data_IF_319155973268
#
_entry.id   IF_319155973268
#
_cell.length_a   1.000
_cell.length_b   1.000
_cell.length_c   1.000
_cell.angle_alpha   90.00
_cell.angle_beta   90.00
_cell.angle_gamma   90.00
#
_symmetry.space_group_name_H-M   'P 1'
#
loop_
_entity.id
_entity.type
_entity.pdbx_description
1 polymer ?
#
# COMPACT_ATOMS: atom_id res chain seq x y z
N UNK A 1 19.86 -7.45 6.89
CA UNK A 1 20.05 -6.37 5.46
C UNK A 1 19.30 -6.78 4.06
N UNK A 2 18.37 -7.20 4.07
CA UNK A 2 17.27 -8.02 2.98
C UNK A 2 17.30 -6.89 1.73
N UNK A 3 17.65 -7.15 0.83
CA UNK A 3 17.60 -6.66 -0.33
C UNK A 3 16.55 -7.48 -1.66
N UNK A 4 15.91 -6.60 -2.25
CA UNK A 4 14.87 -7.46 -3.26
C UNK A 4 15.43 -6.87 -4.45
N UNK A 5 15.33 -7.84 -5.36
CA UNK A 5 15.37 -7.71 -7.05
C UNK A 5 14.00 -7.32 -7.54
N UNK A 6 14.24 -6.17 -8.14
CA UNK A 6 12.99 -5.69 -8.67
C UNK A 6 13.49 -5.56 -10.36
N UNK A 7 12.64 -5.34 -11.13
CA UNK A 7 13.02 -5.90 -12.71
C UNK A 7 11.96 -4.87 -13.04
N UNK A 8 12.21 -4.07 -14.34
CA UNK A 8 11.33 -3.28 -15.21
C UNK A 8 12.26 -3.20 -16.20
N UNK A 9 10.58 -3.21 -17.62
CA UNK A 9 10.96 -2.98 -18.59
C UNK A 9 12.13 -1.64 -19.22
N UNK A 10 13.06 -1.98 -19.67
CA UNK A 10 13.57 -1.08 -20.19
C UNK A 10 13.51 -0.80 -21.97
N UNK A 11 13.63 0.52 -22.40
CA UNK A 11 13.24 0.49 -23.94
C UNK A 11 15.29 1.06 -24.40
N UNK A 12 15.63 -0.06 -25.56
CA UNK A 12 17.03 0.57 -26.24
C UNK A 12 16.55 1.26 -27.76
N UNK A 13 16.97 2.76 -27.16
CA UNK A 13 16.08 3.33 -28.16
C UNK A 13 16.79 3.11 -29.89
N UNK A 14 16.71 3.74 -30.81
CA UNK A 14 17.29 3.69 -32.47
C UNK A 14 18.58 4.04 -32.37
N UNK A 15 19.13 5.02 -31.72
CA UNK A 15 20.55 5.55 -31.50
C UNK A 15 21.37 4.49 -30.29
N UNK A 16 20.77 3.14 -29.73
CA UNK A 16 21.52 3.09 -28.59
C UNK A 16 21.21 3.30 -27.36
N UNK A 17 20.42 4.66 -26.57
CA UNK A 17 20.13 5.07 -25.53
C UNK A 17 19.28 3.94 -24.70
N UNK A 18 19.25 4.19 -23.54
CA UNK A 18 18.10 3.63 -22.91
C UNK A 18 18.17 5.21 -21.60
N UNK A 19 16.28 5.16 -21.64
CA UNK A 19 16.23 6.45 -20.90
C UNK A 19 15.85 5.66 -19.18
N UNK A 20 16.20 6.33 -18.31
CA UNK A 20 15.71 6.05 -17.39
C UNK A 20 14.18 5.90 -17.12
N UNK A 21 14.16 4.30 -16.42
CA UNK A 21 12.83 3.59 -16.11
C UNK A 21 12.51 4.17 -14.99
N UNK A 22 10.63 4.30 -14.50
CA UNK A 22 10.38 4.64 -12.97
C UNK A 22 10.30 3.13 -12.73
N UNK A 23 11.01 2.98 -10.85
CA UNK A 23 10.31 1.90 -10.44
C UNK A 23 8.59 1.79 -10.02
N UNK A 24 8.61 0.59 -10.27
CA UNK A 24 7.31 0.35 -10.25
C UNK A 24 7.11 -0.98 -9.38
N UNK A 25 5.97 -1.28 -9.32
CA UNK A 25 5.33 -2.82 -8.58
C UNK A 25 5.50 -3.76 -9.26
N UNK A 26 5.28 -3.57 -11.09
CA UNK A 26 4.36 -4.41 -12.14
C UNK A 26 5.71 -6.05 -11.95
N UNK A 27 7.33 -5.45 -12.09
CA UNK A 27 7.57 -7.19 -12.07
C UNK A 27 7.74 -7.26 -13.76
N UNK A 28 7.44 -8.55 -14.43
CA UNK A 28 7.33 -8.64 -15.63
C UNK A 28 6.26 -8.71 -15.80
N UNK A 29 5.22 -7.91 -15.79
CA UNK A 29 3.70 -7.61 -15.65
C UNK A 29 3.35 -6.37 -16.49
N UNK A 30 2.60 -6.01 -17.04
CA UNK A 30 2.47 -4.77 -17.82
C UNK A 30 1.55 -3.62 -17.04
N UNK A 31 0.45 -4.97 -16.18
CA UNK A 31 -0.62 -3.69 -15.07
C UNK A 31 -0.31 -4.92 -13.63
N UNK A 32 -0.81 -4.08 -12.84
CA UNK A 32 -1.35 -5.22 -11.40
C UNK A 32 -2.85 -5.58 -11.92
N UNK A 33 -3.16 -6.85 -11.48
CA UNK A 33 -4.97 -7.12 -11.10
C UNK A 33 -5.28 -6.73 -9.51
N UNK A 34 -6.09 -5.56 -9.45
CA UNK A 34 -6.76 -5.33 -8.36
C UNK A 34 -7.44 -6.37 -7.61
N UNK A 35 -7.88 -7.55 -8.12
CA UNK A 35 -8.89 -8.74 -7.66
C UNK A 35 -8.10 -9.70 -7.57
N UNK A 36 -6.97 -9.72 -7.90
CA UNK A 36 -6.13 -10.67 -6.97
C UNK A 36 -5.30 -9.85 -5.65
N UNK A 37 -5.26 -10.98 -4.78
CA UNK A 37 -4.12 -10.59 -3.45
C UNK A 37 -3.02 -10.37 -3.80
N UNK A 38 -2.80 -8.86 -3.42
CA UNK A 38 -1.23 -8.11 -3.49
C UNK A 38 -0.38 -8.51 -2.11
N UNK A 39 0.68 -9.06 -1.87
CA UNK A 39 1.52 -8.99 -0.99
C UNK A 39 1.91 -7.96 -0.32
N UNK A 40 2.43 -7.22 0.74
CA UNK A 40 2.54 -5.97 1.00
C UNK A 40 3.88 -5.58 0.60
N UNK A 41 4.56 -6.57 0.53
CA UNK A 41 6.03 -6.61 0.36
C UNK A 41 6.49 -6.35 -1.12
N UNK A 42 5.74 -6.06 -2.00
CA UNK A 42 5.86 -5.61 -3.08
C UNK A 42 5.26 -4.55 -3.46
N UNK A 43 5.62 -3.58 -2.53
CA UNK A 43 5.29 -2.11 -2.35
C UNK A 43 6.73 -1.30 -2.99
N UNK A 44 6.60 -0.43 -3.97
CA UNK A 44 7.32 0.47 -4.68
C UNK A 44 7.28 1.81 -4.18
N UNK A 45 6.71 1.92 -2.96
CA UNK A 45 6.61 3.21 -2.62
C UNK A 45 6.54 3.27 -1.30
N UNK A 46 7.56 3.59 -0.40
CA UNK A 46 7.47 3.49 1.08
C UNK A 46 8.03 4.61 1.58
N UNK A 47 6.90 5.55 2.45
CA UNK A 47 7.52 6.88 2.78
C UNK A 47 6.95 7.16 4.67
N UNK A 48 7.80 7.93 5.57
CA UNK A 48 7.54 8.00 6.52
C UNK A 48 8.34 6.84 7.83
N UNK A 49 9.66 6.01 7.07
CA UNK A 49 9.85 5.65 7.77
C UNK A 49 9.39 4.47 7.82
N UNK A 50 8.06 3.46 6.74
CA UNK A 50 7.92 2.11 7.16
C UNK A 50 8.94 1.62 5.81
N UNK A 51 9.21 0.36 6.32
CA UNK A 51 10.31 -0.33 5.43
C UNK A 51 9.59 -2.28 5.49
N UNK A 52 10.16 -2.81 5.19
CA UNK A 52 9.50 -4.02 4.35
C UNK A 52 10.89 -4.99 5.47
N UNK A 53 10.62 -5.90 5.83
CA UNK A 53 10.90 -7.09 7.26
C UNK A 53 10.38 -8.40 6.52
N UNK A 54 11.62 -9.25 6.98
CA UNK A 54 10.92 -10.42 7.14
C UNK A 54 11.25 -11.27 8.41
N UNK A 55 9.92 -11.61 8.48
CA UNK A 55 9.57 -12.46 9.67
C UNK A 55 10.04 -13.84 9.49
N UNK A 56 9.59 -14.40 8.70
CA UNK A 56 10.30 -15.90 8.08
C UNK A 56 10.23 -16.10 7.14
N UNK A 57 10.60 -17.42 6.06
CA UNK A 57 10.83 -17.41 5.08
C UNK A 57 9.50 -17.33 4.25
N UNK A 58 8.46 -17.40 4.65
CA UNK A 58 7.02 -17.45 4.47
C UNK A 58 6.66 -16.50 4.27
N UNK A 59 7.10 -15.21 5.06
CA UNK A 59 5.94 -14.25 5.86
C UNK A 59 6.98 -12.86 5.64
N UNK A 60 6.89 -12.14 4.95
CA UNK A 60 7.27 -10.64 4.67
C UNK A 60 6.29 -9.56 4.92
N UNK A 61 6.59 -8.49 5.37
CA UNK A 61 5.13 -7.51 5.82
C UNK A 61 6.16 -6.12 5.28
N UNK A 62 5.27 -5.22 5.59
CA UNK A 62 5.81 -3.61 5.64
C UNK A 62 5.27 -3.63 7.17
N UNK A 63 6.61 -3.15 7.47
CA UNK A 63 6.20 -2.66 9.09
C UNK A 63 6.95 -1.44 9.33
N UNK A 64 7.34 -0.98 10.96
CA UNK A 64 7.38 1.03 10.94
C UNK A 64 6.62 1.53 10.46
N UNK A 65 5.70 1.18 10.34
CA UNK A 65 4.49 2.08 10.07
C UNK A 65 3.85 3.04 10.63
N UNK A 66 4.29 4.78 10.82
CA UNK A 66 3.78 5.60 12.06
C UNK A 66 3.05 6.03 11.21
N UNK A 67 2.64 7.46 12.14
CA UNK A 67 1.69 8.59 11.57
C UNK A 67 1.92 8.75 10.75
N UNK A 68 1.50 8.90 9.49
CA UNK A 68 1.62 9.89 8.34
C UNK A 68 2.20 9.00 6.95
N UNK A 69 3.09 7.68 7.82
CA UNK A 69 3.65 6.85 7.20
C UNK A 69 2.83 6.31 5.52
N UNK A 70 3.22 5.88 4.38
CA UNK A 70 2.65 5.98 3.21
C UNK A 70 3.17 4.80 2.68
N UNK A 71 2.49 3.65 1.88
CA UNK A 71 2.71 2.72 1.34
C UNK A 71 2.22 2.60 -0.03
N UNK A 72 2.94 2.20 -1.36
CA UNK A 72 2.38 2.36 -2.53
C UNK A 72 2.84 1.66 -3.33
N UNK A 73 1.67 1.12 -4.91
CA UNK A 73 1.74 0.44 -5.56
C UNK A 73 1.42 1.24 -6.90
N UNK A 74 1.97 0.90 -7.79
CA UNK A 74 1.83 1.25 -9.65
C UNK A 74 1.11 0.73 -10.06
N UNK A 75 -0.11 1.62 -10.54
CA UNK A 75 -0.28 0.59 -11.87
C UNK A 75 -1.20 -0.47 -11.91
N UNK A 76 -2.20 -0.52 -11.01
CA UNK A 76 -3.18 -1.46 -11.21
C UNK A 76 -4.24 -1.18 -12.22
N UNK A 77 -4.90 -1.89 -13.03
CA UNK A 77 -5.62 -1.86 -13.80
C UNK A 77 -7.42 -2.12 -13.11
N UNK A 78 -7.69 -1.30 -12.85
CA UNK A 78 -9.36 -1.70 -12.48
C UNK A 78 -10.49 -2.09 -13.90
N UNK A 79 -9.74 -1.64 -14.75
CA UNK A 79 -10.65 -2.64 -15.88
C UNK A 79 -11.80 -1.09 -16.35
N UNK A 80 -12.95 -1.83 -16.69
CA UNK A 80 -14.02 0.00 -17.33
C UNK A 80 -15.42 -0.13 -16.49
N UNK A 81 -15.36 -1.44 -15.59
CA UNK A 81 -16.71 -1.38 -14.88
C UNK A 81 -16.91 -0.09 -14.14
N UNK A 82 -18.39 -0.30 -13.68
CA UNK A 82 -18.63 1.33 -12.61
C UNK A 82 -19.28 0.80 -11.53
N UNK A 83 -18.68 -0.56 -11.38
CA UNK A 83 -19.02 -1.00 -9.74
C UNK A 83 -18.17 -0.75 -8.37
N UNK A 84 -18.79 -0.21 -8.09
CA UNK A 84 -18.48 0.18 -6.29
C UNK A 84 -17.67 -1.19 -5.78
N UNK A 85 -16.71 -1.19 -5.27
CA UNK A 85 -15.66 -1.96 -4.29
C UNK A 85 -14.88 -1.82 -3.24
N UNK A 86 -14.84 -3.30 -2.32
CA UNK A 86 -14.31 -2.88 -1.31
C UNK A 86 -12.71 -3.13 -1.14
N UNK A 87 -11.81 -2.71 -0.60
CA UNK A 87 -10.27 -2.96 -0.47
C UNK A 87 -10.31 -3.82 1.10
N UNK A 88 -9.54 -5.33 1.00
CA UNK A 88 -9.74 -5.72 2.17
C UNK A 88 -8.13 -5.70 2.42
N UNK A 89 -7.73 -5.54 3.65
CA UNK A 89 -6.27 -5.40 4.01
C UNK A 89 -6.18 -6.50 5.05
N UNK A 90 -4.59 -6.95 5.47
CA UNK A 90 -5.09 -7.98 6.51
C UNK A 90 -3.86 -7.36 7.35
N UNK A 91 -3.71 -7.09 8.52
CA UNK A 91 -3.17 -6.41 9.44
C UNK A 91 -2.71 -7.03 10.48
N UNK A 92 -1.63 -6.62 10.90
CA UNK A 92 -0.68 -7.37 12.59
C UNK A 92 -1.21 -6.19 13.40
N UNK A 93 -1.97 -6.43 14.28
CA UNK A 93 -2.05 -5.26 15.25
C UNK A 93 -0.91 -5.24 16.06
N UNK A 94 -0.66 -3.82 16.56
CA UNK A 94 0.20 -3.68 17.14
C UNK A 94 0.18 -2.41 18.92
N UNK A 95 -1.63 -2.92 19.36
CA UNK A 95 -2.08 -2.24 20.18
C UNK A 95 -2.66 -1.24 19.84
N UNK A 96 -2.15 -0.35 18.53
CA UNK A 96 -2.59 0.93 17.77
C UNK A 96 -4.51 0.68 17.41
N UNK A 97 -4.80 2.25 17.61
CA UNK A 97 -5.99 2.23 16.66
C UNK A 97 -5.96 3.65 15.82
N UNK A 98 -6.81 3.42 14.61
CA UNK A 98 -6.95 4.42 13.52
C UNK A 98 -7.35 4.28 12.65
N UNK A 99 -6.79 5.17 11.38
CA UNK A 99 -7.61 5.02 9.79
C UNK A 99 -5.94 4.86 8.91
N UNK A 100 -6.55 3.79 8.03
CA UNK A 100 -5.94 3.75 6.70
C UNK A 100 -6.33 4.34 5.61
N UNK A 101 -6.40 5.90 5.39
CA UNK A 101 -6.99 6.26 4.02
C UNK A 101 -6.01 5.54 2.52
N UNK A 102 -6.80 5.53 1.61
CA UNK A 102 -6.39 5.29 -0.02
C UNK A 102 -6.91 6.21 -0.64
N UNK A 103 -5.60 6.34 -2.08
CA UNK A 103 -5.70 7.51 -2.82
C UNK A 103 -5.38 7.03 -3.86
N UNK A 104 -5.62 7.47 -4.55
CA UNK A 104 -5.04 7.36 -6.17
C UNK A 104 -4.24 7.94 -6.79
N UNK A 105 -3.26 7.56 -7.77
CA UNK A 105 -2.17 8.33 -8.67
C UNK A 105 -1.63 9.24 -7.77
N UNK A 106 -1.57 10.16 -6.69
CA UNK A 106 -1.03 11.06 -5.47
C UNK A 106 -1.49 10.52 -4.25
N UNK A 107 -0.64 10.44 -3.08
CA UNK A 107 -0.61 10.47 -1.79
C UNK A 107 -1.32 11.87 -1.07
N UNK A 108 -1.07 13.26 -1.83
CA UNK A 108 -1.36 14.11 -1.19
C UNK A 108 -3.00 14.91 -1.31
N UNK A 109 -3.53 14.28 -2.30
CA UNK A 109 -4.99 14.11 -2.99
C UNK A 109 -5.95 13.79 -1.85
N UNK A 110 -7.59 13.66 -2.28
CA UNK A 110 -8.67 13.66 -1.05
C UNK A 110 -8.71 12.11 -1.49
N UNK A 111 -8.53 11.22 -0.11
CA UNK A 111 -8.83 9.98 -0.21
C UNK A 111 -9.85 9.83 -1.03
N UNK A 112 -10.04 8.46 -1.69
CA UNK A 112 -11.05 7.61 -2.37
C UNK A 112 -12.02 7.02 -1.13
N UNK A 113 -11.37 6.29 -0.09
CA UNK A 113 -12.11 5.82 1.18
C UNK A 113 -11.17 5.48 1.73
N UNK A 114 -11.64 4.72 3.20
CA UNK A 114 -10.89 4.85 4.52
C UNK A 114 -11.25 3.53 4.84
N UNK A 115 -10.42 2.64 5.71
CA UNK A 115 -10.37 1.32 6.19
C UNK A 115 -10.18 1.84 8.12
N UNK A 116 -10.86 1.70 8.95
CA UNK A 116 -10.41 1.71 10.91
C UNK A 116 -9.97 0.30 10.83
N UNK A 117 -8.89 0.81 11.83
CA UNK A 117 -8.21 -0.54 12.65
C UNK A 117 -7.82 -0.30 14.25
N UNK A 118 -7.88 -1.38 14.83
CA UNK A 118 -8.17 -1.66 16.01
C UNK A 118 -7.15 -2.64 16.51
N UNK A 119 -6.65 -2.42 18.07
CA UNK A 119 -5.31 -3.10 18.21
C UNK A 119 -5.05 -4.29 18.32
N UNK A 120 -5.62 -5.10 17.52
CA UNK A 120 -6.02 -7.20 17.64
C UNK A 120 -5.54 -7.28 16.30
N UNK A 121 -5.87 -6.26 15.60
CA UNK A 121 -5.04 -6.93 14.27
C UNK A 121 -6.45 -7.29 13.11
N UNK A 122 -6.05 -8.01 12.19
CA UNK A 122 -6.85 -9.21 11.22
C UNK A 122 -7.27 -8.39 10.06
N UNK A 123 -8.49 -8.66 9.83
CA UNK A 123 -8.67 -8.37 8.63
C UNK A 123 -10.04 -6.51 8.78
N UNK A 124 -9.68 -5.86 7.98
CA UNK A 124 -9.89 -4.83 7.91
C UNK A 124 -10.84 -4.21 6.32
N UNK A 125 -11.68 -3.34 6.56
CA UNK A 125 -12.27 -3.26 4.90
C UNK A 125 -12.60 -1.60 5.11
N UNK A 126 -12.74 -0.96 3.51
CA UNK A 126 -12.47 -0.07 3.01
C UNK A 126 -13.25 -0.04 2.15
N UNK A 127 -14.65 0.85 1.99
CA UNK A 127 -15.51 0.79 0.96
C UNK A 127 -15.01 1.89 0.22
N UNK A 128 -14.94 1.77 -1.37
CA UNK A 128 -14.17 2.73 -1.92
C UNK A 128 -15.11 2.45 -3.55
N UNK A 129 -15.51 4.14 -3.80
CA UNK A 129 -16.13 4.22 -5.16
C UNK A 129 -15.84 3.22 -6.36
N UNK A 130 -16.44 3.32 -7.67
CA UNK A 130 -16.28 2.90 -8.82
C UNK A 130 -15.08 3.75 -9.20
N UNK A 131 -13.82 2.67 -9.69
CA UNK A 131 -12.78 3.22 -10.12
C UNK A 131 -12.40 2.61 -11.62
N UNK A 132 -12.08 2.93 -12.96
CA UNK A 132 -11.47 3.00 -13.94
C UNK A 132 -10.18 3.30 -14.45
N UNK A 133 -9.62 2.34 -15.21
CA UNK A 133 -8.69 2.33 -15.83
C UNK A 133 -7.49 2.40 -15.18
N UNK A 134 -6.26 2.87 -15.40
CA UNK A 134 -4.69 2.50 -14.36
C UNK A 134 -4.33 3.06 -13.86
N UNK A 135 -4.30 3.03 -12.29
CA UNK A 135 -4.00 3.97 -11.36
C UNK A 135 -2.51 3.78 -10.55
N UNK A 136 -2.20 4.10 -9.88
CA UNK A 136 -1.31 3.65 -8.40
C UNK A 136 -2.47 3.97 -7.47
N UNK A 137 -2.35 2.76 -6.56
CA UNK A 137 -2.64 2.91 -4.82
C UNK A 137 -2.07 3.11 -4.38
N UNK A 138 -2.06 4.19 -3.36
CA UNK A 138 -1.28 4.44 -2.05
C UNK A 138 -2.36 4.43 -0.47
N UNK A 139 -1.79 3.66 0.47
CA UNK A 139 -2.13 3.79 1.73
C UNK A 139 -1.54 3.93 2.53
N UNK A 140 -1.92 5.77 3.47
CA UNK A 140 -1.63 6.58 4.07
C UNK A 140 -1.86 6.00 5.84
N UNK A 141 -1.34 5.98 6.59
CA UNK A 141 -1.50 5.22 8.18
C UNK A 141 -1.53 6.61 8.77
N UNK A 142 -3.10 6.83 9.58
CA UNK A 142 -3.74 7.89 10.22
C UNK A 142 -3.82 7.38 11.79
N UNK A 143 -3.32 7.95 13.10
CA UNK A 143 -3.50 7.45 14.31
C UNK A 143 -5.09 8.50 15.04
N UNK A 144 -5.98 7.48 15.34
CA UNK A 144 -6.91 8.18 15.87
C UNK A 144 -7.24 8.73 17.71
N UNK A 145 -5.60 9.14 17.65
CA UNK A 145 -5.27 9.34 19.48
C UNK A 145 -5.54 10.91 19.47
N UNK A 146 -5.95 11.56 20.45
CA UNK A 146 -6.24 13.07 20.63
C UNK A 146 -5.76 13.46 22.07
N UNK A 147 -5.43 14.47 22.47
CA UNK A 147 -5.14 14.98 23.55
C UNK A 147 -3.31 14.59 23.85
N UNK A 148 -3.51 14.41 25.43
CA UNK A 148 -2.52 13.41 26.07
C UNK A 148 -1.85 12.80 25.77
N UNK A 149 -3.25 11.24 25.12
CA UNK A 149 -2.56 10.09 25.10
C UNK A 149 -1.83 10.32 23.62
N UNK A 150 -2.18 11.12 22.40
CA UNK A 150 -1.22 11.13 21.37
C UNK A 150 -0.14 11.59 21.23
N UNK A 151 0.59 11.93 22.47
CA UNK A 151 1.91 12.25 22.97
C UNK A 151 2.42 10.63 23.24
N UNK A 152 2.07 10.08 23.79
CA UNK A 152 2.05 8.67 24.54
C UNK A 152 2.31 7.72 22.87
N UNK A 153 1.20 8.09 22.02
CA UNK A 153 1.63 6.49 21.38
C UNK A 153 2.46 7.23 19.50
N UNK A 154 3.29 8.92 19.96
CA UNK A 154 3.97 9.25 18.48
C UNK A 154 5.03 8.36 18.10
N UNK A 155 5.16 7.76 17.02
CA UNK A 155 6.56 7.23 16.82
C UNK A 155 5.87 5.76 16.86
N UNK A 156 4.93 5.29 17.57
CA UNK A 156 4.61 3.68 17.61
C UNK A 156 4.48 3.44 16.56
N UNK A 157 4.93 2.04 15.99
CA UNK A 157 4.13 1.43 14.86
C UNK A 157 2.72 1.42 15.48
N UNK A 158 1.80 1.25 13.93
CA UNK A 158 0.54 1.81 13.98
C UNK A 158 -0.49 0.04 13.46
N UNK A 159 0.76 -0.60 12.74
CA UNK A 159 0.14 -1.98 12.49
C UNK A 159 1.42 -2.60 11.60
N UNK A 160 1.17 -3.75 11.15
CA UNK A 160 2.41 -4.29 10.27
C UNK A 160 1.06 -4.69 9.16
N UNK A 161 1.62 -4.42 7.48
CA UNK A 161 0.93 -4.72 6.65
C UNK A 161 1.14 -6.26 5.86
N UNK A 162 0.34 -7.26 5.94
CA UNK A 162 0.69 -8.67 5.32
C UNK A 162 0.32 -8.87 3.48
N UNK A 163 -0.90 -8.05 3.75
CA UNK A 163 -1.84 -8.27 1.87
C UNK A 163 -2.78 -7.56 1.64
N UNK A 164 -3.47 -7.31 0.85
CA UNK A 164 -4.72 -6.78 0.45
C UNK A 164 -5.29 -7.26 -0.74
N UNK A 165 -6.39 -7.21 -1.38
CA UNK A 165 -7.59 -7.75 -2.39
C UNK A 165 -8.30 -6.71 -1.85
N UNK A 166 -8.57 -5.80 -3.68
CA UNK A 166 -9.98 -5.39 -4.07
C UNK A 166 -11.13 -6.50 -4.12
N UNK A 167 -12.70 -6.37 -3.67
CA UNK A 167 -13.33 -7.32 -3.80
C UNK A 167 -14.92 -6.58 -4.39
N UNK A 168 -15.26 -6.63 -5.82
CA UNK A 168 -16.32 -6.53 -6.21
C UNK A 168 -17.20 -7.06 -5.37
#
# INVERSE_FOLDING_TARGET
MSRRGCVEKIDILPDGTIPQVEMTSLGFEESLNPFMVTKADTACVLKGGCFITEHNIFDRVVTGITEGAVMGWKYYDFGTDDDPFSLKLKLRGTGCRGKILVFLDSDGSEPIGSAEFSGNGGIVSAELPAVKGRHAVYLKAECDYTGWAKDMFKGRALFELEEFVFVK
#
